data_IF_541563431387
#
_entry.id   IF_541563431387
#
_cell.length_a   1.000
_cell.length_b   1.000
_cell.length_c   1.000
_cell.angle_alpha   90.00
_cell.angle_beta   90.00
_cell.angle_gamma   90.00
#
_symmetry.space_group_name_H-M   'P 1'
#
loop_
_entity.id
_entity.type
_entity.pdbx_description
1 polymer ?
#
# COMPACT_ATOMS: atom_id res chain seq x y z
N UNK A 1 -21.46 13.44 -16.04
CA UNK A 1 -22.17 12.33 -15.10
C UNK A 1 -23.51 12.48 -15.60
N UNK A 2 -23.96 11.70 -15.45
CA UNK A 2 -25.81 11.25 -15.20
C UNK A 2 -26.07 11.41 -13.27
N UNK A 3 -26.97 11.82 -12.76
CA UNK A 3 -27.68 11.78 -11.39
C UNK A 3 -26.54 12.23 -10.56
N UNK A 4 -26.65 13.24 -9.56
CA UNK A 4 -25.86 13.48 -8.59
C UNK A 4 -26.55 13.09 -7.33
N UNK A 5 -27.89 12.89 -7.27
CA UNK A 5 -28.69 12.63 -6.40
C UNK A 5 -28.68 10.45 -5.81
N UNK A 6 -28.65 10.08 -6.79
CA UNK A 6 -28.21 9.04 -7.27
C UNK A 6 -26.73 8.27 -6.31
N UNK A 7 -25.67 9.14 -6.86
CA UNK A 7 -24.14 9.61 -6.01
C UNK A 7 -24.49 9.82 -4.81
N UNK A 8 -25.41 10.45 -3.62
CA UNK A 8 -25.63 10.30 -2.31
C UNK A 8 -26.12 9.13 -1.56
N UNK A 9 -27.39 8.69 -2.13
CA UNK A 9 -28.39 7.59 -1.82
C UNK A 9 -26.97 6.50 -1.71
N UNK A 10 -26.28 5.83 -3.25
CA UNK A 10 -25.36 5.10 -3.02
C UNK A 10 -23.81 5.48 -2.06
N UNK A 11 -23.78 6.34 -1.73
CA UNK A 11 -22.42 6.66 -0.79
C UNK A 11 -23.12 6.15 0.74
N UNK A 12 -24.29 6.36 1.17
CA UNK A 12 -25.23 5.86 2.00
C UNK A 12 -25.29 4.52 2.40
N UNK A 13 -25.44 3.76 1.21
CA UNK A 13 -26.12 2.15 0.52
C UNK A 13 -24.21 1.34 1.24
N UNK A 14 -23.85 2.01 0.61
CA UNK A 14 -22.42 1.37 0.39
C UNK A 14 -21.52 1.53 2.09
N UNK A 15 -21.69 2.48 2.97
CA UNK A 15 -21.49 2.86 3.99
C UNK A 15 -22.38 2.15 5.12
N UNK A 16 -23.32 1.46 5.05
CA UNK A 16 -23.91 0.87 5.80
C UNK A 16 -23.59 -1.24 5.06
N UNK A 17 -22.98 -0.90 4.05
CA UNK A 17 -23.05 -2.71 3.35
C UNK A 17 -21.10 -2.58 4.02
N UNK A 18 -20.07 -1.35 4.29
CA UNK A 18 -18.60 -1.52 4.33
C UNK A 18 -18.97 -1.92 6.09
N UNK A 19 -19.98 -1.81 7.15
CA UNK A 19 -19.83 -2.36 8.48
C UNK A 19 -20.86 -3.56 8.58
N UNK A 20 -21.29 -4.17 7.45
CA UNK A 20 -22.19 -5.49 7.14
C UNK A 20 -20.96 -6.87 8.29
N UNK A 21 -21.69 -7.39 8.82
CA UNK A 21 -21.16 -8.73 9.32
C UNK A 21 -20.79 -9.37 8.35
N UNK A 22 -20.99 -9.80 7.28
CA UNK A 22 -20.37 -10.80 6.13
C UNK A 22 -18.93 -10.33 5.72
N UNK A 23 -18.13 -11.25 6.04
CA UNK A 23 -16.43 -10.97 5.43
C UNK A 23 -16.45 -10.08 3.67
N UNK A 24 -17.11 -11.05 3.08
CA UNK A 24 -17.37 -10.86 1.40
C UNK A 24 -18.10 -9.68 1.31
N UNK A 25 -18.81 -9.33 2.01
CA UNK A 25 -19.72 -7.95 1.45
C UNK A 25 -18.88 -6.71 1.70
N UNK A 26 -18.26 -6.76 3.01
CA UNK A 26 -17.10 -5.36 2.74
C UNK A 26 -16.12 -5.96 2.10
N UNK A 27 -15.64 -6.84 1.79
CA UNK A 27 -14.63 -6.94 1.15
C UNK A 27 -14.86 -6.67 -0.93
N UNK A 28 -16.23 -6.68 -0.85
CA UNK A 28 -16.95 -6.63 -2.00
C UNK A 28 -16.81 -4.90 -2.08
N UNK A 29 -17.06 -4.25 -0.98
CA UNK A 29 -17.48 -2.68 -1.07
C UNK A 29 -15.99 -2.09 -1.32
N UNK A 30 -15.10 -3.25 -0.69
CA UNK A 30 -13.83 -2.35 -1.09
C UNK A 30 -13.30 -2.09 -2.76
N UNK A 31 -13.33 -3.75 -3.25
CA UNK A 31 -13.26 -3.84 -4.48
C UNK A 31 -14.00 -2.76 -5.34
N UNK A 32 -15.30 -2.75 -4.75
CA UNK A 32 -16.54 -1.60 -5.65
C UNK A 32 -15.63 -0.22 -6.17
N UNK A 33 -15.41 -0.01 -4.73
CA UNK A 33 -15.00 1.60 -4.42
C UNK A 33 -13.40 1.58 -4.86
N UNK A 34 -12.44 1.17 -4.91
CA UNK A 34 -11.06 0.81 -5.86
C UNK A 34 -11.44 0.82 -7.42
N UNK A 35 -11.65 -0.10 -8.00
CA UNK A 35 -12.35 -0.01 -9.28
C UNK A 35 -12.66 1.14 -9.93
N UNK A 36 -13.69 1.98 -8.98
CA UNK A 36 -14.60 3.10 -9.37
C UNK A 36 -12.97 4.38 -9.52
N UNK A 37 -12.35 4.30 -8.46
CA UNK A 37 -11.35 5.31 -8.47
C UNK A 37 -10.33 4.90 -9.00
N UNK A 38 -9.93 3.60 -9.37
CA UNK A 38 -8.56 3.23 -10.54
C UNK A 38 -9.39 4.09 -12.42
N UNK A 39 -10.60 3.43 -12.12
CA UNK A 39 -11.07 4.10 -13.93
C UNK A 39 -11.41 5.70 -13.66
N UNK A 40 -11.88 6.40 -12.67
CA UNK A 40 -11.60 7.87 -12.48
C UNK A 40 -11.46 8.47 -11.26
N UNK A 41 -10.86 8.78 -10.37
CA UNK A 41 -10.53 9.33 -9.46
C UNK A 41 -11.68 10.43 -9.34
N UNK A 42 -12.07 10.63 -9.88
CA UNK A 42 -13.55 11.97 -9.46
C UNK A 42 -15.09 10.89 -9.64
N UNK A 43 -15.00 9.93 -9.75
CA UNK A 43 -16.13 8.72 -9.29
C UNK A 43 -15.98 8.39 -7.87
N UNK A 44 -15.20 8.55 -6.91
CA UNK A 44 -14.63 8.39 -5.69
C UNK A 44 -15.06 9.86 -5.35
N UNK A 45 -15.77 10.22 -4.15
CA UNK A 45 -15.22 10.53 -2.97
C UNK A 45 -14.75 10.57 -1.57
N UNK A 46 -14.49 11.75 -1.12
CA UNK A 46 -13.95 11.61 0.12
C UNK A 46 -14.24 10.60 1.17
N UNK A 47 -15.83 10.66 1.23
CA UNK A 47 -16.43 10.09 2.04
C UNK A 47 -15.99 8.16 1.78
N UNK A 48 -16.10 7.82 0.83
CA UNK A 48 -15.90 6.62 -0.03
C UNK A 48 -14.74 6.20 0.12
N UNK A 49 -13.84 7.29 -0.03
CA UNK A 49 -12.61 6.71 0.22
C UNK A 49 -12.14 6.80 1.85
N UNK A 50 -12.78 6.92 2.26
CA UNK A 50 -13.04 6.84 3.87
C UNK A 50 -13.33 5.43 4.49
N UNK A 51 -14.47 4.70 3.97
CA UNK A 51 -14.50 3.72 4.11
C UNK A 51 -13.77 2.64 3.62
N UNK A 52 -12.81 2.74 2.96
CA UNK A 52 -11.73 1.87 2.71
C UNK A 52 -10.48 1.92 3.65
N UNK A 53 -10.16 3.30 4.08
CA UNK A 53 -9.63 3.44 4.82
C UNK A 53 -9.30 3.12 6.19
N UNK A 54 -11.35 3.31 6.64
CA UNK A 54 -11.27 2.40 8.10
C UNK A 54 -11.36 0.75 7.44
N UNK A 55 -11.25 0.42 6.61
CA UNK A 55 -11.32 -1.13 6.28
C UNK A 55 -9.88 -1.58 6.70
N UNK A 56 -8.90 -0.89 6.96
CA UNK A 56 -7.29 -0.74 6.95
C UNK A 56 -7.33 -1.82 7.93
N UNK A 57 -7.96 -1.77 8.94
CA UNK A 57 -8.42 -1.80 10.40
C UNK A 57 -9.26 -3.11 10.57
N UNK A 58 -10.04 -3.86 9.51
CA UNK A 58 -10.69 -4.44 10.00
C UNK A 58 -10.04 -5.79 10.40
N UNK A 59 -11.22 -6.71 11.09
CA UNK A 59 -10.88 -7.71 11.48
C UNK A 59 -10.21 -9.41 11.17
N UNK A 60 -10.70 -8.66 9.97
CA UNK A 60 -10.61 -9.97 8.87
C UNK A 60 -9.31 -9.67 7.82
N UNK A 61 -7.76 -10.15 7.97
CA UNK A 61 -6.65 -10.04 7.13
C UNK A 61 -7.27 -10.14 5.68
N UNK A 62 -8.10 -10.70 5.16
CA UNK A 62 -8.47 -10.55 4.27
C UNK A 62 -9.01 -9.21 3.24
N UNK A 63 -10.18 -8.56 4.33
CA UNK A 63 -10.46 -7.39 4.08
C UNK A 63 -9.23 -6.64 4.30
N UNK A 64 -8.28 -6.34 5.24
CA UNK A 64 -7.28 -5.61 5.29
C UNK A 64 -6.67 -5.05 4.26
N UNK A 65 -5.91 -6.75 3.86
CA UNK A 65 -4.86 -6.91 2.85
C UNK A 65 -5.59 -6.30 1.39
N UNK A 66 -6.65 -6.49 1.24
CA UNK A 66 -7.29 -5.75 -0.12
C UNK A 66 -7.71 -4.06 0.33
N UNK A 67 -7.96 -3.51 1.40
CA UNK A 67 -7.75 -2.51 1.58
C UNK A 67 -6.67 -1.45 1.20
N UNK A 68 -5.60 -2.36 2.01
CA UNK A 68 -4.22 -1.77 1.93
C UNK A 68 -3.54 -1.94 0.15
N UNK A 69 -3.79 -2.99 -0.57
CA UNK A 69 -3.77 -2.78 -1.86
C UNK A 69 -4.20 -2.05 -2.55
N UNK A 70 -5.79 -1.88 -2.33
CA UNK A 70 -6.34 -1.05 -3.27
C UNK A 70 -5.98 0.33 -3.05
N UNK A 71 -5.87 0.96 -1.81
CA UNK A 71 -5.16 2.15 -1.84
C UNK A 71 -3.79 2.38 -2.27
N UNK A 72 -2.47 1.69 -2.43
CA UNK A 72 -1.42 1.36 -2.97
C UNK A 72 -1.58 1.70 -4.00
N UNK A 73 -2.36 1.17 -4.85
CA UNK A 73 -2.58 1.26 -6.52
C UNK A 73 -3.00 2.26 -6.75
N UNK A 74 -4.53 3.06 -6.22
CA UNK A 74 -4.60 4.49 -6.22
C UNK A 74 -3.34 5.41 -6.32
N UNK A 75 -2.57 4.89 -5.11
CA UNK A 75 -1.64 6.32 -4.85
C UNK A 75 0.06 6.26 -6.11
N UNK A 76 -0.13 4.71 -6.64
CA UNK A 76 0.67 4.74 -7.59
C UNK A 76 0.32 5.37 -9.01
N UNK A 77 -1.25 4.88 -9.11
CA UNK A 77 -1.46 5.41 -10.46
C UNK A 77 -1.34 7.08 -10.48
N UNK A 78 -1.94 7.81 -9.22
CA UNK A 78 -2.81 9.10 -9.53
C UNK A 78 -1.29 9.93 -9.31
N UNK A 79 -0.35 9.81 -7.62
CA UNK A 79 0.59 10.39 -7.01
C UNK A 79 2.07 10.50 -8.06
N UNK A 80 2.58 8.87 -8.17
CA UNK A 80 3.65 8.50 -9.09
C UNK A 80 3.57 8.45 -10.59
N UNK A 81 2.47 8.27 -11.21
CA UNK A 81 2.29 8.40 -12.95
C UNK A 81 1.83 9.93 -13.08
N UNK A 82 1.28 10.71 -11.99
CA UNK A 82 0.80 12.20 -12.63
C UNK A 82 -0.70 11.85 -12.99
N UNK A 83 -1.40 10.50 -13.97
CA UNK A 83 -2.48 10.43 -14.73
C UNK A 83 -3.71 11.66 -14.13
N UNK A 84 -3.72 12.07 -12.76
CA UNK A 84 -5.13 13.47 -13.14
C UNK A 84 -4.35 14.41 -12.49
N UNK A 85 -3.09 15.28 -13.14
CA UNK A 85 -2.64 16.43 -12.48
C UNK A 85 -2.54 16.70 -10.92
N UNK A 86 -2.22 17.69 -10.50
CA UNK A 86 -1.18 18.04 -8.78
C UNK A 86 -2.69 17.72 -8.00
N UNK A 87 -3.98 18.79 -8.67
CA UNK A 87 -4.72 18.96 -7.27
C UNK A 87 -5.48 17.46 -6.86
N UNK A 88 -5.72 16.49 -7.80
CA UNK A 88 -5.91 15.43 -7.45
C UNK A 88 -5.20 14.46 -7.11
N UNK A 89 -4.13 14.16 -7.23
CA UNK A 89 -2.86 13.35 -6.76
C UNK A 89 -2.66 14.44 -4.94
N UNK A 90 -2.92 15.77 -4.64
CA UNK A 90 -2.92 16.04 -3.20
C UNK A 90 -4.57 15.41 -2.05
N UNK A 91 -5.77 15.37 -3.00
CA UNK A 91 -6.93 14.57 -2.42
C UNK A 91 -6.45 13.29 -1.66
N UNK A 92 -5.72 12.66 -2.29
CA UNK A 92 -5.19 11.36 -1.99
C UNK A 92 -3.80 10.96 -1.46
N UNK A 93 -3.22 12.12 -1.11
CA UNK A 93 -1.86 12.62 -0.66
C UNK A 93 -1.68 11.61 0.78
N UNK A 94 -2.20 11.95 1.44
CA UNK A 94 -2.77 11.26 2.86
C UNK A 94 -2.95 9.50 2.77
N UNK A 95 -2.80 9.17 1.58
CA UNK A 95 -2.87 6.92 1.30
C UNK A 95 -1.65 6.96 1.69
N UNK A 96 0.12 7.76 1.76
CA UNK A 96 1.30 7.12 1.92
C UNK A 96 1.08 6.79 3.53
N UNK A 97 0.88 8.08 4.21
CA UNK A 97 1.30 8.55 5.50
C UNK A 97 0.18 7.37 6.11
N UNK A 98 -1.02 6.79 6.08
CA UNK A 98 -2.25 6.24 6.38
C UNK A 98 -1.25 4.69 6.67
N UNK A 99 -0.78 4.32 5.17
CA UNK A 99 -0.03 2.85 5.00
C UNK A 99 0.93 2.73 5.46
N UNK A 100 1.92 3.45 5.75
CA UNK A 100 3.45 3.75 7.15
C UNK A 100 2.97 3.20 7.95
N UNK A 101 1.74 4.11 8.63
CA UNK A 101 1.50 4.24 9.82
C UNK A 101 1.17 2.54 10.60
N UNK A 102 0.56 2.16 9.45
CA UNK A 102 -0.16 0.45 9.65
C UNK A 102 1.14 -0.40 10.27
N UNK A 103 2.62 -0.41 9.77
CA UNK A 103 3.85 -0.58 9.88
C UNK A 103 4.13 -0.74 11.46
N UNK A 104 3.59 -0.11 12.39
CA UNK A 104 3.92 0.29 13.61
C UNK A 104 2.50 -0.45 14.49
N UNK A 105 1.74 -1.53 13.60
CA UNK A 105 0.70 -1.96 14.45
C UNK A 105 1.98 -3.46 14.57
N UNK A 106 1.03 -4.19 15.53
CA UNK A 106 1.90 -5.83 16.03
C UNK A 106 1.44 -6.62 15.40
N UNK A 107 0.60 -6.77 13.79
CA UNK A 107 0.60 -8.02 13.47
C UNK A 107 1.71 -8.23 12.23
N UNK A 108 2.30 -9.17 12.25
CA UNK A 108 3.15 -9.30 11.54
C UNK A 108 2.97 -9.43 9.60
N UNK A 109 1.80 -9.86 9.46
CA UNK A 109 1.13 -9.97 7.89
C UNK A 109 0.56 -8.14 7.85
N UNK A 110 0.60 -7.36 8.47
CA UNK A 110 0.49 -5.98 8.07
C UNK A 110 1.73 -5.33 7.61
N UNK A 111 2.73 -5.70 8.31
CA UNK A 111 3.79 -5.71 8.49
C UNK A 111 4.79 -5.57 7.43
N UNK A 112 4.92 -6.85 6.75
CA UNK A 112 5.35 -7.89 5.60
C UNK A 112 4.55 -6.89 4.26
N UNK A 113 3.11 -6.80 4.84
CA UNK A 113 2.58 -6.31 2.99
C UNK A 113 2.88 -4.81 3.28
N UNK A 114 2.84 -3.71 4.22
CA UNK A 114 3.39 -2.77 4.18
C UNK A 114 4.96 -2.61 3.34
N UNK A 115 5.64 -3.17 3.89
CA UNK A 115 7.27 -3.51 3.14
C UNK A 115 6.63 -3.89 1.46
N UNK A 116 6.28 -4.78 1.59
CA UNK A 116 5.65 -5.06 0.18
C UNK A 116 5.30 -3.74 -0.71
N UNK A 117 4.42 -2.97 -0.44
CA UNK A 117 3.32 -2.02 -0.84
C UNK A 117 4.52 -1.44 -1.24
N UNK A 118 5.42 -0.84 -0.16
CA UNK A 118 6.58 -0.01 -0.32
C UNK A 118 7.12 -0.37 -1.54
N UNK A 119 7.75 -1.12 -1.48
CA UNK A 119 8.82 -1.71 -2.74
C UNK A 119 8.27 -1.86 -4.05
N UNK A 120 7.06 -2.05 -4.01
CA UNK A 120 6.08 -2.12 -5.64
C UNK A 120 5.11 -0.89 -5.89
N UNK A 121 4.81 0.11 -5.02
CA UNK A 121 3.76 1.26 -5.44
C UNK A 121 4.16 2.60 -4.40
N UNK A 122 5.35 2.48 -4.16
CA UNK A 122 5.54 3.55 -3.53
C UNK A 122 7.18 3.93 -3.66
N UNK A 123 8.10 3.18 -3.91
CA UNK A 123 9.31 3.29 -4.29
C UNK A 123 9.51 2.34 -5.00
N UNK A 124 9.10 1.76 -6.68
CA UNK A 124 9.52 0.88 -7.12
C UNK A 124 10.82 0.55 -7.82
N UNK A 125 11.01 -1.29 -7.12
CA UNK A 125 12.02 -1.46 -7.98
C UNK A 125 12.65 -1.37 -8.93
N UNK A 126 11.29 -1.46 -9.99
CA UNK A 126 11.78 -1.18 -11.63
C UNK A 126 12.55 0.17 -12.06
N UNK A 127 12.12 0.95 -11.35
CA UNK A 127 12.56 2.46 -11.67
C UNK A 127 14.32 2.64 -11.55
N UNK A 128 14.99 3.54 -11.93
CA UNK A 128 16.62 3.48 -12.03
C UNK A 128 17.30 4.35 -11.12
N UNK A 129 18.39 3.81 -10.34
CA UNK A 129 19.28 4.36 -9.37
C UNK A 129 18.57 5.48 -8.87
N UNK A 130 18.76 6.67 -9.97
CA UNK A 130 18.92 8.27 -9.68
C UNK A 130 17.08 8.15 -9.61
N UNK A 131 16.60 7.32 -10.14
CA UNK A 131 14.69 8.17 -10.17
C UNK A 131 14.10 7.22 -8.96
N UNK A 132 14.82 5.97 -8.32
CA UNK A 132 14.56 5.81 -6.98
C UNK A 132 14.97 6.46 -5.97
N UNK A 133 16.25 6.88 -6.24
CA UNK A 133 16.76 8.01 -4.57
C UNK A 133 15.98 9.30 -4.87
N UNK A 134 15.42 9.95 -5.87
CA UNK A 134 14.22 10.83 -6.03
C UNK A 134 13.08 10.70 -5.30
N UNK A 135 12.24 9.38 -5.67
CA UNK A 135 11.09 9.23 -4.72
C UNK A 135 11.62 9.09 -3.69
N UNK A 136 12.84 8.20 -3.02
CA UNK A 136 12.57 8.01 -1.59
C UNK A 136 12.71 9.35 -0.85
N UNK A 137 13.53 10.22 -0.96
CA UNK A 137 13.61 11.80 -1.02
C UNK A 137 12.52 12.35 -0.91
N UNK A 138 11.76 12.33 -2.07
CA UNK A 138 10.42 13.35 -1.95
C UNK A 138 9.53 12.58 -0.89
N UNK A 139 9.66 11.07 -0.73
CA UNK A 139 8.58 10.22 0.17
C UNK A 139 8.79 10.91 1.28
N UNK A 140 10.52 10.95 1.82
CA UNK A 140 11.20 10.89 3.21
C UNK A 140 10.98 12.26 3.22
N UNK A 141 10.79 13.10 2.49
CA UNK A 141 10.49 14.73 3.28
C UNK A 141 9.23 15.34 2.92
N UNK A 142 8.10 14.07 3.04
CA UNK A 142 6.77 14.49 3.14
C UNK A 142 5.97 14.07 4.25
N UNK A 143 7.18 12.87 4.87
CA UNK A 143 6.57 12.18 5.89
C UNK A 143 6.41 12.75 7.35
N UNK A 144 5.22 12.04 7.87
CA UNK A 144 5.13 12.55 9.39
C UNK A 144 6.43 12.21 10.27
N UNK A 145 6.44 13.15 10.70
CA UNK A 145 7.85 12.66 12.70
C UNK A 145 7.23 11.14 13.02
N UNK A 146 6.44 10.38 12.69
CA UNK A 146 6.11 8.79 13.43
C UNK A 146 6.72 8.02 12.06
N UNK A 147 6.20 8.36 10.66
CA UNK A 147 6.35 7.68 9.95
C UNK A 147 7.97 7.77 9.25
N UNK A 148 9.20 8.60 9.74
CA UNK A 148 10.62 9.20 9.51
C UNK A 148 11.02 8.00 10.81
N UNK A 149 10.72 7.26 11.14
CA UNK A 149 11.15 6.16 12.33
C UNK A 149 11.72 4.73 11.43
N UNK A 150 10.70 4.56 10.49
CA UNK A 150 10.62 3.49 9.69
C UNK A 150 12.25 3.66 8.96
N UNK A 151 11.94 4.48 8.06
CA UNK A 151 13.50 4.32 7.40
C UNK A 151 15.08 4.28 8.23
N UNK A 152 15.11 4.66 9.64
CA UNK A 152 16.01 4.61 10.45
C UNK A 152 15.70 3.56 11.10
N UNK A 153 15.00 2.50 11.05
CA UNK A 153 14.96 1.40 11.60
C UNK A 153 15.97 0.14 10.87
N UNK A 154 16.84 0.22 10.90
CA UNK A 154 17.73 -0.93 9.73
C UNK A 154 16.73 -1.86 9.74
N UNK A 155 16.90 -2.26 7.98
CA UNK A 155 16.31 -3.57 7.26
C UNK A 155 17.53 -4.61 7.82
N UNK A 156 17.19 -5.36 9.18
CA UNK A 156 17.71 -6.40 9.56
C UNK A 156 17.45 -7.57 8.49
N UNK A 157 16.12 -7.75 8.21
CA UNK A 157 15.64 -8.73 7.62
C UNK A 157 16.39 -9.34 6.10
N UNK A 158 16.68 -8.45 5.09
CA UNK A 158 17.88 -8.84 4.08
C UNK A 158 19.23 -9.39 3.81
N UNK A 159 19.29 -9.49 5.76
CA UNK A 159 20.78 -9.94 6.03
C UNK A 159 20.71 -11.22 6.21
N UNK A 160 20.52 -12.10 5.04
CA UNK A 160 20.82 -13.49 5.27
C UNK A 160 21.97 -13.78 4.80
N UNK A 161 22.92 -15.05 4.97
CA UNK A 161 24.19 -14.44 4.83
C UNK A 161 24.56 -15.39 3.48
N UNK A 162 24.85 -14.95 2.19
CA UNK A 162 25.79 -15.64 0.98
C UNK A 162 27.02 -16.24 1.96
N UNK A 163 27.08 -16.76 2.78
CA UNK A 163 28.78 -17.68 3.13
C UNK A 163 28.08 -18.98 3.99
N UNK A 164 27.57 -19.78 2.78
CA UNK A 164 28.46 -21.36 3.26
C UNK A 164 27.50 -21.97 1.80
N UNK A 165 28.68 -22.13 1.22
CA UNK A 165 28.54 -22.67 -0.41
C UNK A 165 29.76 -22.68 -0.94
N UNK A 166 31.20 -22.83 -0.55
CA UNK A 166 32.04 -23.46 -1.25
C UNK A 166 33.20 -23.85 0.44
N UNK A 167 32.91 -25.12 0.54
CA UNK A 167 34.25 -25.61 1.27
C UNK A 167 33.79 -27.42 1.16
N UNK A 168 33.76 -27.90 0.55
CA UNK A 168 33.97 -29.33 0.50
C UNK A 168 34.20 -29.91 -0.80
N UNK A 169 35.80 -29.18 -1.16
CA UNK A 169 36.07 -30.08 -2.49
C UNK A 169 37.84 -29.99 -2.17
N UNK A 170 38.39 -30.75 -1.28
CA UNK A 170 40.10 -31.39 -1.29
C UNK A 170 40.05 -32.17 -0.06
N UNK A 171 39.91 -33.57 -0.42
CA UNK A 171 40.27 -34.35 0.27
C UNK A 171 39.90 -36.04 -0.48
N UNK A 172 40.71 -36.51 -1.69
CA UNK A 172 41.01 -37.39 -1.86
C UNK A 172 42.23 -37.24 -3.35
N UNK A 173 43.57 -37.77 -2.52
CA UNK A 173 44.60 -38.89 -3.19
C UNK A 173 45.73 -38.36 -2.64
N UNK A 174 45.71 -39.51 -1.85
CA UNK A 174 46.99 -40.19 -0.93
C UNK A 174 47.43 -41.00 -2.30
N UNK A 175 48.66 -41.29 -2.25
CA UNK A 175 49.15 -41.96 -3.66
C UNK A 175 50.49 -41.75 -3.60
N UNK A 176 51.52 -42.71 -2.41
CA UNK A 176 52.85 -42.51 -2.90
C UNK A 176 53.36 -43.47 -4.14
#
# INVERSE_FOLDING_TARGET
MNHPDLAKDLTEFLKVRSHDPEEAIRHDVIVTIINAGKKDLNLVNDQLLGFVRERTLDKRWRVRKEAMMGLAQLFKKYCLHHEAGKEQAQKISWIKDKLLHIYYQNSIDDKLLVEKIFAQYMVPHSLDTEEKMKCLYYLYACLDTNAVKLVHTPHTTHRTPHTHTSSTASLLTGGV
#
